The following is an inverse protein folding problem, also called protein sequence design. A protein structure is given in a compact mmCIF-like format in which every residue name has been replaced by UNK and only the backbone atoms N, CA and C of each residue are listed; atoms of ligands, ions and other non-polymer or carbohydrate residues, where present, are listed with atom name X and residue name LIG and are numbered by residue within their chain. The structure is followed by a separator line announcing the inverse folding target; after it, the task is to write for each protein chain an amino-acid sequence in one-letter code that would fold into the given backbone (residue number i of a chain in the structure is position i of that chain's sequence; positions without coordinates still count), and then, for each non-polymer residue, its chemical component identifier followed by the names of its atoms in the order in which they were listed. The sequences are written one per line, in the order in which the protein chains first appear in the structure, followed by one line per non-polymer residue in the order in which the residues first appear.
data_IF_586013861646
#
_entry.id   IF_586013861646
#
_cell.length_a   1.000
_cell.length_b   1.000
_cell.length_c   1.000
_cell.angle_alpha   90.00
_cell.angle_beta   90.00
_cell.angle_gamma   90.00
#
_symmetry.space_group_name_H-M   'P 1'
#
loop_
_entity.id
_entity.type
_entity.pdbx_description
1 polymer ?
#
# COMPACT_ATOMS: atom_id res chain seq x y z
N UNK A 1 11.87 -5.95 10.80
CA UNK A 1 11.46 -4.93 9.54
C UNK A 1 12.34 -5.64 8.60
N UNK A 2 11.81 -6.21 7.57
CA UNK A 2 12.32 -6.99 6.15
C UNK A 2 11.67 -6.06 5.07
N UNK A 3 12.75 -4.86 4.87
CA UNK A 3 12.42 -4.07 3.44
C UNK A 3 13.38 -4.69 2.20
N UNK A 4 12.59 -5.53 1.27
CA UNK A 4 13.08 -5.82 0.46
C UNK A 4 13.56 -4.30 -0.88
N UNK A 5 14.59 -4.40 -0.81
CA UNK A 5 14.69 -3.07 -1.58
C UNK A 5 15.25 -3.65 -2.89
N UNK A 6 15.39 -4.97 -3.64
CA UNK A 6 16.44 -5.09 -4.58
C UNK A 6 15.00 -5.26 -5.82
N UNK A 7 14.14 -5.34 -5.07
CA UNK A 7 12.78 -5.16 -5.79
C UNK A 7 12.64 -3.65 -6.93
N UNK A 8 13.56 -2.87 -6.58
CA UNK A 8 13.00 -1.36 -6.45
C UNK A 8 14.11 -0.83 -7.94
N UNK A 9 13.34 -0.29 -9.14
CA UNK A 9 14.75 -0.44 -10.02
C UNK A 9 15.42 0.77 -9.62
N UNK A 10 16.04 0.97 -10.66
CA UNK A 10 17.15 2.17 -10.75
C UNK A 10 17.06 3.91 -11.01
N UNK A 11 16.01 4.01 -12.09
CA UNK A 11 15.66 5.10 -11.86
C UNK A 11 14.55 5.42 -11.32
N UNK A 12 13.61 6.34 -11.41
CA UNK A 12 12.29 7.56 -10.52
C UNK A 12 11.11 6.01 -10.23
N UNK A 13 11.17 6.45 -9.08
CA UNK A 13 9.81 5.96 -8.18
C UNK A 13 8.93 7.04 -7.85
N UNK A 14 7.65 6.56 -8.24
CA UNK A 14 6.49 7.14 -7.22
C UNK A 14 5.91 6.39 -6.03
N UNK A 15 5.77 7.20 -5.54
CA UNK A 15 5.60 6.75 -3.85
C UNK A 15 4.08 6.83 -3.30
N UNK A 16 2.96 5.93 -3.70
CA UNK A 16 1.49 6.09 -3.59
C UNK A 16 1.59 6.24 -1.98
N UNK A 17 1.22 7.47 -1.35
CA UNK A 17 0.65 7.98 -0.37
C UNK A 17 -0.50 8.58 -0.02
N UNK A 18 -1.56 7.09 0.55
CA UNK A 18 -2.68 7.54 1.15
C UNK A 18 -2.96 8.44 2.64
N UNK A 19 -1.87 8.69 3.21
CA UNK A 19 -1.47 9.28 4.82
C UNK A 19 -1.85 8.12 5.91
N UNK A 20 -1.93 7.17 5.54
CA UNK A 20 -1.84 6.08 6.34
C UNK A 20 -0.55 5.78 6.76
N UNK A 21 -1.07 4.86 8.46
CA UNK A 21 0.94 4.91 8.79
C UNK A 21 1.71 3.88 7.51
N UNK A 22 1.14 2.86 6.52
CA UNK A 22 2.04 1.67 5.97
C UNK A 22 2.42 2.57 4.79
N UNK A 23 1.63 3.99 3.99
CA UNK A 23 1.90 4.90 3.35
C UNK A 23 3.63 5.67 3.64
N UNK A 24 2.68 6.37 4.94
CA UNK A 24 3.91 7.02 5.50
C UNK A 24 5.20 6.17 6.20
N UNK A 25 5.26 4.91 6.55
CA UNK A 25 6.18 3.91 6.61
C UNK A 25 6.99 4.15 5.41
N UNK A 26 6.67 3.73 4.07
CA UNK A 26 7.14 3.44 2.60
C UNK A 26 7.84 4.85 2.22
N UNK A 27 7.55 5.89 2.42
CA UNK A 27 7.60 7.16 1.97
C UNK A 27 8.98 7.49 2.95
N UNK A 28 8.75 7.18 4.14
CA UNK A 28 9.77 7.41 5.45
C UNK A 28 10.79 6.70 5.25
N UNK A 29 10.93 5.36 5.19
CA UNK A 29 11.83 4.23 4.96
C UNK A 29 12.88 4.34 3.26
N UNK A 30 11.48 5.07 2.85
CA UNK A 30 12.54 4.98 1.44
C UNK A 30 13.60 6.54 1.04
N UNK A 31 13.11 7.01 1.84
CA UNK A 31 13.81 8.64 1.58
C UNK A 31 14.65 8.97 2.92
N UNK A 32 14.77 7.81 3.84
CA UNK A 32 15.22 7.93 5.39
C UNK A 32 15.05 9.02 5.97
N UNK A 33 13.78 9.05 5.80
CA UNK A 33 13.48 10.55 7.00
C UNK A 33 14.00 11.82 6.27
N UNK A 34 14.16 11.99 5.13
CA UNK A 34 14.61 12.91 4.77
C UNK A 34 16.29 13.51 4.47
N UNK A 35 16.69 12.31 4.73
CA UNK A 35 18.07 12.98 5.26
C UNK A 35 18.86 12.08 3.83
N UNK A 36 18.09 11.08 2.71
CA UNK A 36 19.06 10.68 1.50
C UNK A 36 19.09 12.00 0.68
N UNK A 37 20.54 12.00 0.38
CA UNK A 37 20.91 13.20 -0.61
C UNK A 37 19.74 13.65 -1.92
N UNK A 38 19.84 12.01 -2.44
CA UNK A 38 19.46 12.44 -4.23
C UNK A 38 17.76 11.56 -3.46
N UNK A 39 17.10 11.79 -2.20
CA UNK A 39 15.47 11.52 -2.47
C UNK A 39 14.96 12.49 -3.54
N UNK A 40 14.88 13.36 -3.91
CA UNK A 40 14.09 14.72 -4.87
C UNK A 40 14.37 14.13 -6.48
N UNK A 41 15.59 13.90 -7.24
CA UNK A 41 15.59 13.26 -7.96
C UNK A 41 15.23 12.06 -7.91
N UNK A 42 14.71 10.69 -6.83
CA UNK A 42 14.73 9.58 -7.21
C UNK A 42 13.69 8.85 -6.56
N UNK A 43 12.57 9.74 -6.18
CA UNK A 43 11.32 9.74 -5.62
C UNK A 43 10.31 10.93 -5.87
N UNK A 44 9.07 10.55 -6.31
CA UNK A 44 8.09 11.58 -5.89
C UNK A 44 6.61 10.71 -5.40
N UNK A 45 6.34 12.06 -4.49
CA UNK A 45 4.92 10.94 -3.75
C UNK A 45 3.69 11.55 -4.46
N UNK A 46 3.26 10.69 -4.54
CA UNK A 46 1.80 10.25 -5.74
C UNK A 46 0.55 10.55 -4.78
N UNK A 47 -0.34 10.98 -4.98
CA UNK A 47 -1.48 11.23 -3.71
C UNK A 47 -3.00 11.23 -4.52
N UNK A 48 -3.47 10.47 -4.49
CA UNK A 48 -5.41 10.17 -5.05
C UNK A 48 -5.89 10.78 -3.52
N UNK A 49 -6.57 12.07 -3.34
CA UNK A 49 -8.20 12.72 -2.88
C UNK A 49 -8.83 12.07 -3.57
N UNK A 50 -10.02 11.26 -3.44
CA UNK A 50 -10.99 10.96 -4.30
C UNK A 50 -12.22 12.14 -3.73
N UNK A 51 -12.08 12.80 -2.76
CA UNK A 51 -13.66 13.88 -2.32
C UNK A 51 -14.21 13.42 -1.53
N UNK A 52 -14.26 11.43 -1.05
CA UNK A 52 -15.53 11.22 -0.50
C UNK A 52 -15.70 11.68 0.91
N UNK A 53 -15.13 12.72 1.68
CA UNK A 53 -15.18 13.20 2.77
C UNK A 53 -14.40 14.61 2.82
N UNK A 54 -14.97 15.47 3.99
CA UNK A 54 -14.66 16.75 4.65
C UNK A 54 -13.23 16.71 5.04
N UNK A 55 -12.81 15.76 5.36
CA UNK A 55 -11.25 15.24 5.66
C UNK A 55 -10.36 15.04 4.78
N UNK A 56 -10.50 14.78 3.84
CA UNK A 56 -9.74 14.63 2.58
C UNK A 56 -9.18 15.40 2.12
N UNK A 57 -9.32 16.90 3.06
CA UNK A 57 -8.66 18.63 2.32
C UNK A 57 -6.95 18.14 3.40
N UNK A 58 -7.88 17.76 4.79
CA UNK A 58 -6.91 17.20 5.64
C UNK A 58 -5.35 16.95 5.69
N UNK A 59 -6.15 15.18 4.54
CA UNK A 59 -5.16 14.26 4.22
C UNK A 59 -4.22 14.93 3.28
N UNK A 60 -4.85 15.83 2.38
CA UNK A 60 -4.01 16.16 1.37
C UNK A 60 -2.85 17.14 1.94
N UNK A 61 -3.22 18.08 2.67
CA UNK A 61 -2.88 18.96 3.02
C UNK A 61 -1.23 18.33 4.23
N UNK A 62 -1.92 17.40 4.75
CA UNK A 62 -1.13 16.34 5.50
C UNK A 62 0.36 15.45 4.82
N UNK A 63 -0.28 15.13 3.25
CA UNK A 63 0.74 14.20 2.82
C UNK A 63 1.59 15.05 1.97
N UNK A 64 1.02 16.47 1.15
CA UNK A 64 1.70 17.83 0.88
C UNK A 64 2.85 17.60 1.98
N UNK A 65 2.69 18.27 3.36
CA UNK A 65 3.51 18.33 3.72
C UNK A 65 4.51 17.58 4.51
N UNK A 66 3.89 16.45 4.59
CA UNK A 66 4.38 15.06 4.35
C UNK A 66 6.34 15.00 3.11
N UNK A 67 5.64 15.22 2.37
CA UNK A 67 6.63 15.38 1.11
C UNK A 67 7.70 16.29 1.34
N UNK A 68 6.65 17.47 1.63
CA UNK A 68 7.88 19.08 1.69
C UNK A 68 8.91 18.68 3.08
N UNK A 69 8.15 17.90 4.13
CA UNK A 69 9.70 17.16 4.82
C UNK A 69 10.73 16.40 4.91
N UNK A 70 10.22 15.56 3.91
CA UNK A 70 10.91 14.26 3.26
C UNK A 70 11.69 14.71 1.78
N UNK A 71 11.71 16.49 1.72
CA UNK A 71 12.61 16.52 0.57
C UNK A 71 12.30 16.18 -0.70
N UNK A 72 10.83 15.43 -1.00
CA UNK A 72 10.50 14.93 -2.50
C UNK A 72 9.42 15.77 -3.07
N UNK A 73 9.38 15.75 -4.59
CA UNK A 73 8.19 16.30 -5.09
C UNK A 73 7.37 15.86 -4.85
N UNK A 74 5.88 16.69 -4.48
CA UNK A 74 4.71 16.27 -4.14
C UNK A 74 3.52 16.27 -6.15
N UNK A 75 2.86 15.22 -6.55
CA UNK A 75 1.66 15.14 -7.28
C UNK A 75 1.06 14.57 -6.26
N UNK A 76 -0.48 15.45 -6.29
CA UNK A 76 -1.54 14.94 -5.93
C UNK A 76 -2.91 15.41 -6.78
N UNK A 77 -3.78 14.69 -6.81
CA UNK A 77 -5.41 15.29 -7.87
C UNK A 77 -6.59 14.83 -6.49
N UNK A 78 -7.25 16.29 -6.81
CA UNK A 78 -8.88 16.06 -6.17
C UNK A 78 -9.64 15.25 -7.33
N UNK A 79 -10.05 14.00 -7.44
CA UNK A 79 -10.81 13.10 -7.79
C UNK A 79 -11.91 13.17 -7.86
N UNK A 80 -12.90 13.98 -8.87
CA UNK A 80 -14.31 13.46 -9.07
C UNK A 80 -14.52 12.20 -9.07
N UNK A 81 -15.11 11.21 -8.05
CA UNK A 81 -15.43 9.86 -9.07
C UNK A 81 -16.72 9.45 -9.16
N UNK A 82 -17.09 9.69 -10.31
CA UNK A 82 -17.70 9.03 -11.73
C UNK A 82 -17.58 7.67 -11.04
N UNK A 83 -19.35 6.98 -10.87
CA UNK A 83 -19.37 5.77 -11.48
C UNK A 83 -20.00 5.46 -12.60
N UNK A 84 -19.79 5.20 -13.33
CA UNK A 84 -20.14 3.88 -14.57
C UNK A 84 -20.98 2.84 -14.24
N UNK A 85 -22.35 2.66 -15.10
CA UNK A 85 -23.60 2.10 -14.67
C UNK A 85 -23.08 0.36 -14.03
N UNK A 86 -23.18 -0.58 -13.19
CA UNK A 86 -22.94 -1.29 -12.28
C UNK A 86 -21.41 -0.90 -11.69
N UNK A 87 -20.97 -0.12 -12.14
CA UNK A 87 -19.64 -0.02 -11.00
C UNK A 87 -19.89 0.29 -9.73
N UNK A 88 -19.04 -0.43 -8.93
CA UNK A 88 -18.85 -0.63 -6.93
C UNK A 88 -17.81 1.09 -6.93
N UNK A 89 -18.31 1.84 -6.06
CA UNK A 89 -17.23 3.01 -5.47
C UNK A 89 -16.03 2.43 -5.72
N UNK A 90 -15.46 1.40 -5.35
CA UNK A 90 -14.06 0.82 -4.61
C UNK A 90 -13.99 0.59 -6.37
N UNK A 91 -14.10 0.24 -7.21
CA UNK A 91 -13.85 0.17 -8.32
C UNK A 91 -13.37 1.22 -9.59
N UNK A 92 -14.38 2.45 -9.13
CA UNK A 92 -14.78 3.39 -10.00
C UNK A 92 -13.35 4.01 -9.25
N UNK A 93 -13.18 4.16 -7.75
CA UNK A 93 -12.21 4.85 -7.27
C UNK A 93 -10.67 4.03 -7.66
N UNK A 94 -10.59 2.91 -7.81
CA UNK A 94 -9.38 2.08 -8.37
C UNK A 94 -9.39 2.49 -9.71
N UNK A 95 -9.60 3.01 -10.67
CA UNK A 95 -9.81 2.98 -11.48
C UNK A 95 -8.91 4.25 -12.11
N UNK A 96 -9.78 5.33 -11.24
CA UNK A 96 -9.01 7.03 -11.19
C UNK A 96 -8.04 7.11 -10.68
N UNK A 97 -7.23 5.93 -9.35
CA UNK A 97 -6.04 5.85 -9.28
C UNK A 97 -4.99 5.46 -10.32
N UNK A 98 -5.66 4.35 -10.87
CA UNK A 98 -4.74 3.97 -11.81
C UNK A 98 -4.62 5.12 -13.35
N UNK A 99 -5.68 5.65 -13.97
CA UNK A 99 -5.48 6.47 -14.54
C UNK A 99 -4.74 7.74 -14.06
N UNK A 100 -4.55 8.15 -12.73
CA UNK A 100 -3.44 9.37 -12.20
C UNK A 100 -2.31 8.23 -12.32
N UNK A 101 -2.04 7.50 -11.67
CA UNK A 101 -0.85 6.59 -11.95
C UNK A 101 -0.05 6.22 -13.50
N UNK A 102 -0.99 5.89 -14.20
CA UNK A 102 -0.24 6.06 -15.38
C UNK A 102 0.12 7.58 -16.23
N UNK A 103 -0.87 8.05 -15.77
CA UNK A 103 -0.58 9.84 -16.31
C UNK A 103 0.64 10.19 -15.67
N UNK A 104 1.13 9.82 -14.32
CA UNK A 104 2.37 10.19 -13.35
C UNK A 104 3.18 8.97 -14.04
N UNK A 105 3.27 8.32 -14.35
CA UNK A 105 4.10 7.58 -15.11
C UNK A 105 4.85 7.71 -16.21
N UNK A 106 3.65 8.13 -16.82
CA UNK A 106 4.75 8.67 -18.27
C UNK A 106 4.70 10.23 -18.62
N UNK A 107 4.07 11.36 -17.55
CA UNK A 107 5.04 12.58 -17.52
C UNK A 107 5.94 12.75 -16.50
N UNK A 108 6.28 11.58 -15.51
CA UNK A 108 7.26 12.10 -14.66
C UNK A 108 8.46 11.39 -15.10
N UNK A 109 8.28 10.06 -15.73
CA UNK A 109 9.20 9.14 -16.15
C UNK A 109 9.92 7.53 -15.28
N UNK A 110 8.42 7.59 -14.81
CA UNK A 110 8.60 7.04 -13.47
C UNK A 110 8.88 5.71 -13.85
N UNK A 111 9.70 4.93 -13.31
CA UNK A 111 9.82 3.55 -13.74
C UNK A 111 8.67 2.10 -13.16
N UNK A 112 8.49 3.13 -11.77
CA UNK A 112 7.66 1.92 -11.06
C UNK A 112 6.67 3.13 -9.55
N UNK A 113 5.85 2.65 -9.27
CA UNK A 113 5.17 2.94 -8.29
C UNK A 113 5.27 2.05 -6.91
N UNK A 114 5.94 2.30 -5.48
CA UNK A 114 5.72 1.61 -4.76
C UNK A 114 4.52 1.91 -3.78
N UNK A 115 3.84 0.59 -3.24
CA UNK A 115 3.19 0.84 -2.42
C UNK A 115 3.24 0.52 -0.53
N UNK A 116 2.43 0.93 0.20
CA UNK A 116 2.51 0.50 1.47
C UNK A 116 2.22 -1.22 1.61
N UNK A 117 1.80 -2.05 0.95
CA UNK A 117 1.74 -3.26 1.43
C UNK A 117 2.42 -4.37 2.09
N UNK A 118 2.32 -4.66 3.26
CA UNK A 118 2.83 -5.54 4.19
C UNK A 118 2.27 -6.68 4.40
N UNK A 119 3.09 -7.42 5.12
CA UNK A 119 2.16 -9.00 5.61
C UNK A 119 1.27 -9.24 5.78
N UNK A 120 0.43 -8.71 6.54
CA UNK A 120 -0.74 -8.92 7.20
C UNK A 120 -1.87 -8.04 6.02
N UNK A 121 -1.60 -7.26 5.02
CA UNK A 121 -2.21 -7.36 3.61
C UNK A 121 -2.33 -8.53 3.36
N UNK A 122 -1.41 -9.54 2.97
CA UNK A 122 -1.33 -10.48 2.36
C UNK A 122 -2.28 -11.99 3.02
N UNK A 123 -2.48 -11.83 4.38
CA UNK A 123 -2.67 -12.55 5.24
C UNK A 123 -4.12 -12.18 5.07
N UNK A 124 -4.85 -11.12 5.03
CA UNK A 124 -6.17 -10.54 4.59
C UNK A 124 -6.80 -11.32 3.58
N UNK A 125 -6.18 -10.83 2.83
CA UNK A 125 -6.00 -11.44 1.33
C UNK A 125 -6.52 -12.50 0.75
N UNK A 126 -5.31 -13.35 1.67
CA UNK A 126 -5.31 -15.07 1.25
C UNK A 126 -6.80 -15.60 2.46
N UNK A 127 -6.85 -15.00 3.48
CA UNK A 127 -8.12 -15.60 4.23
C UNK A 127 -9.51 -15.48 3.02
N UNK A 128 -9.52 -13.55 2.68
CA UNK A 128 -10.42 -13.21 2.03
C UNK A 128 -10.88 -14.11 0.67
N UNK A 129 -9.77 -15.06 0.47
CA UNK A 129 -9.59 -15.74 -0.99
C UNK A 129 -10.11 -17.40 -0.52
N UNK A 130 -9.56 -18.03 0.22
CA UNK A 130 -10.43 -19.20 0.96
C UNK A 130 -12.10 -19.33 0.90
N UNK A 131 -12.31 -18.25 1.13
CA UNK A 131 -13.40 -17.92 1.70
C UNK A 131 -14.47 -18.26 0.25
N UNK A 132 -14.04 -17.91 -1.00
CA UNK A 132 -14.18 -17.56 -2.10
C UNK A 132 -13.76 -19.02 -2.90
N UNK A 133 -13.03 -20.05 -2.18
CA UNK A 133 -12.73 -21.14 -3.07
C UNK A 133 -11.92 -21.02 -4.25
N UNK A 134 -10.75 -19.85 -4.37
CA UNK A 134 -10.30 -19.54 -5.21
C UNK A 134 -8.82 -20.67 -5.25
N UNK A 135 -8.27 -20.87 -6.69
CA UNK A 135 -7.52 -22.04 -6.95
C UNK A 135 -6.05 -21.33 -6.08
N UNK A 136 -5.11 -22.17 -6.35
CA UNK A 136 -3.30 -21.88 -6.19
C UNK A 136 -3.01 -20.67 -6.29
N UNK A 137 -3.79 -20.19 -8.07
CA UNK A 137 -2.41 -19.08 -8.02
C UNK A 137 -3.23 -18.00 -7.52
N UNK A 138 -5.08 -17.70 -7.63
CA UNK A 138 -5.72 -16.91 -6.90
C UNK A 138 -5.33 -17.06 -5.53
N UNK A 139 -4.81 -17.73 -4.41
CA UNK A 139 -4.76 -17.84 -2.87
C UNK A 139 -3.20 -17.46 -2.87
N UNK A 140 -2.21 -17.05 -4.16
CA UNK A 140 -0.82 -16.67 -3.86
C UNK A 140 -1.25 -15.09 -3.31
N UNK A 141 -2.09 -14.55 -3.81
CA UNK A 141 -2.55 -13.15 -2.73
C UNK A 141 -1.59 -11.88 -3.62
N UNK A 142 -1.23 -10.90 -2.83
CA UNK A 142 -0.38 -10.24 -3.59
C UNK A 142 1.20 -10.25 -3.83
N UNK A 143 1.49 -10.08 -4.57
CA UNK A 143 3.06 -10.12 -5.42
C UNK A 143 3.69 -8.82 -5.25
N UNK A 144 5.12 -9.12 -4.91
CA UNK A 144 6.13 -8.13 -4.26
C UNK A 144 6.13 -7.15 -5.64
N UNK A 145 6.27 -7.96 -6.79
CA UNK A 145 5.80 -6.96 -8.31
C UNK A 145 4.78 -7.20 -8.84
N UNK A 146 4.10 -6.35 -9.55
CA UNK A 146 2.78 -6.70 -10.89
C UNK A 146 2.77 -5.45 -11.78
N UNK A 147 2.09 -5.60 -12.72
CA UNK A 147 2.26 -4.95 -13.46
C UNK A 147 0.66 -4.95 -13.80
N UNK A 148 0.11 -3.51 -13.93
CA UNK A 148 -1.45 -2.74 -14.39
C UNK A 148 -1.34 -2.07 -15.48
N UNK A 149 -1.67 -2.36 -16.61
CA UNK A 149 -1.47 -1.48 -17.55
C UNK A 149 0.01 -0.84 -18.08
N UNK A 150 0.54 0.52 -18.11
CA UNK A 150 1.68 1.03 -18.29
C UNK A 150 2.40 0.88 -16.88
N UNK A 151 1.64 0.42 -15.57
CA UNK A 151 2.20 0.96 -14.47
C UNK A 151 2.62 -0.67 -13.89
N UNK A 152 3.98 0.16 -13.29
CA UNK A 152 4.69 -1.59 -12.40
C UNK A 152 4.65 -0.76 -11.18
N UNK A 153 3.74 -1.89 -10.59
CA UNK A 153 4.00 -1.91 -9.35
C UNK A 153 5.14 -2.39 -8.10
N UNK A 154 5.87 -2.29 -7.23
CA UNK A 154 6.97 -2.33 -6.11
C UNK A 154 6.12 -2.75 -5.02
N UNK A 155 6.34 -3.27 -3.97
CA UNK A 155 5.80 -3.69 -2.66
C UNK A 155 6.95 -3.83 -1.52
N UNK A 156 7.72 -3.17 -1.80
CA UNK A 156 9.33 -3.51 -0.68
C UNK A 156 8.68 -3.82 0.78
N UNK A 157 7.36 -3.79 1.19
CA UNK A 157 7.42 -3.82 2.48
C UNK A 157 6.27 -4.89 2.74
N UNK A 158 6.36 -5.87 2.02
CA UNK A 158 5.19 -6.91 1.65
C UNK A 158 5.89 -8.12 3.32
N UNK A 159 7.48 -8.44 3.26
CA UNK A 159 7.66 -8.80 4.27
C UNK A 159 7.59 -8.07 5.74
N UNK A 160 7.07 -7.03 5.92
CA UNK A 160 6.90 -6.26 7.45
C UNK A 160 5.68 -6.95 7.83
N UNK A 161 5.93 -6.57 9.32
CA UNK A 161 4.45 -6.27 9.99
C UNK A 161 3.76 -5.41 10.20
N UNK A 162 2.62 -4.76 10.04
CA UNK A 162 1.31 -3.64 10.25
C UNK A 162 2.49 -2.99 11.60
N UNK A 163 2.36 -3.85 12.60
CA UNK A 163 3.02 -2.88 14.32
C UNK A 163 4.43 -2.64 13.77
N UNK A 164 5.27 -3.62 12.70
CA UNK A 164 7.02 -2.93 12.72
C UNK A 164 6.62 -1.33 11.82
N UNK A 165 5.54 -1.32 11.24
CA UNK A 165 5.68 -0.02 10.31
C UNK A 165 5.46 1.17 11.84
N UNK A 166 4.29 0.72 12.11
CA UNK A 166 3.63 1.95 13.20
C UNK A 166 4.97 1.98 14.35
N UNK A 167 5.67 0.94 14.89
CA UNK A 167 6.76 1.15 15.98
C UNK A 167 7.66 1.61 15.20
N UNK A 168 7.91 1.59 14.16
CA UNK A 168 9.11 2.38 13.09
C UNK A 168 8.97 3.50 12.91
N UNK A 169 7.47 4.39 12.74
CA UNK A 169 7.45 5.59 12.89
C UNK A 169 6.80 6.50 14.39
N UNK A 170 6.78 5.64 15.15
CA UNK A 170 6.63 6.24 16.61
C UNK A 170 7.88 6.20 16.93
N UNK A 171 9.16 5.46 16.81
CA UNK A 171 10.69 5.62 17.10
C UNK A 171 11.03 6.54 17.02
N UNK A 172 10.16 7.17 15.62
CA UNK A 172 11.17 8.58 15.15
C UNK A 172 10.22 9.98 15.15
N UNK A 173 9.17 9.83 16.15
CA UNK A 173 7.98 10.49 16.77
C UNK A 173 7.14 11.23 14.80
N UNK A 174 7.21 10.58 13.92
CA UNK A 174 6.57 10.50 12.82
C UNK A 174 5.07 10.05 12.91
N UNK A 175 3.88 11.33 12.25
CA UNK A 175 3.03 11.10 12.08
C UNK A 175 2.29 10.48 11.35
N UNK A 176 1.13 9.84 11.34
CA UNK A 176 0.45 9.37 10.24
C UNK A 176 -1.24 10.13 10.50
N UNK A 177 -1.84 9.41 9.30
CA UNK A 177 -3.40 9.82 9.87
C UNK A 177 -4.05 8.43 9.99
N UNK A 178 -5.50 8.24 10.63
CA UNK A 178 -6.10 6.77 10.54
C UNK A 178 -7.29 6.97 9.75
N UNK A 179 -7.76 6.78 8.92
CA UNK A 179 -9.30 6.46 8.46
C UNK A 179 -9.72 5.73 9.51
N UNK A 180 -11.38 6.65 9.81
CA UNK A 180 -12.46 5.88 10.43
C UNK A 180 -12.66 4.98 9.69
N UNK A 181 -12.95 4.68 8.47
CA UNK A 181 -13.42 3.58 7.95
C UNK A 181 -12.64 2.56 8.04
N UNK A 182 -11.52 2.40 8.68
CA UNK A 182 -10.54 1.39 9.27
C UNK A 182 -11.28 0.87 10.43
N UNK A 183 -11.94 0.81 11.30
CA UNK A 183 -12.76 0.41 12.13
C UNK A 183 -14.39 -0.49 12.11
N UNK A 184 -14.48 -0.33 10.63
CA UNK A 184 -15.85 -0.56 10.43
C UNK A 184 -15.88 -1.90 9.79
N UNK A 185 -16.29 -2.75 11.02
CA UNK A 185 -16.00 -4.41 10.73
C UNK A 185 -17.15 -4.40 9.31
N UNK A 186 -18.26 -4.14 9.24
CA UNK A 186 -19.05 -4.32 8.40
C UNK A 186 -18.38 -4.51 6.60
N UNK A 187 -17.06 -3.50 6.63
CA UNK A 187 -16.36 -4.03 5.85
C UNK A 187 -15.55 -5.67 6.14
N UNK A 188 -15.83 -6.34 4.68
CA UNK A 188 -14.98 -7.80 4.95
C UNK A 188 -13.59 -7.75 5.21
N UNK A 189 -13.12 -6.89 4.76
CA UNK A 189 -11.62 -6.43 5.05
C UNK A 189 -11.41 -6.09 6.51
N UNK A 190 -12.24 -5.34 7.20
CA UNK A 190 -11.58 -4.86 8.40
C UNK A 190 -12.58 -6.18 10.03
N UNK A 191 -13.04 -6.78 9.05
CA UNK A 191 -13.63 -7.86 9.71
C UNK A 191 -12.40 -9.07 9.91
N UNK A 192 -11.78 -9.40 9.12
CA UNK A 192 -10.54 -10.13 8.76
C UNK A 192 -9.45 -9.70 9.60
N UNK A 193 -9.07 -8.53 9.75
CA UNK A 193 -8.29 -8.11 10.01
C UNK A 193 -8.49 -7.91 11.35
N UNK A 194 -9.65 -7.38 12.05
CA UNK A 194 -9.86 -7.33 13.19
C UNK A 194 -10.25 -8.36 14.15
N UNK A 195 -11.11 -9.32 13.79
CA UNK A 195 -11.54 -10.41 14.37
C UNK A 195 -10.89 -11.93 13.87
N UNK A 196 -10.90 -11.91 12.60
CA UNK A 196 -10.56 -13.22 12.34
C UNK A 196 -8.69 -13.38 12.52
N UNK A 197 -7.84 -12.06 11.76
CA UNK A 197 -6.58 -12.89 12.09
C UNK A 197 -5.85 -12.79 13.82
N UNK A 198 -6.25 -11.86 14.85
CA UNK A 198 -6.33 -11.80 16.18
C UNK A 198 -6.86 -13.26 16.51
N UNK A 199 -8.30 -13.52 16.16
CA UNK A 199 -8.25 -14.83 17.06
C UNK A 199 -7.81 -16.00 16.20
N UNK A 200 -6.83 -16.21 15.29
CA UNK A 200 -6.12 -17.25 14.74
C UNK A 200 -5.15 -17.46 14.84
N UNK A 201 -4.46 -16.25 15.34
CA UNK A 201 -2.91 -15.88 16.09
C UNK A 201 -3.07 -16.45 17.61
N UNK A 202 -4.13 -16.09 18.18
CA UNK A 202 -4.39 -16.45 19.30
C UNK A 202 -4.71 -18.01 19.52
N UNK A 203 -5.44 -18.37 18.85
CA UNK A 203 -5.85 -19.73 19.09
C UNK A 203 -5.29 -20.98 18.46
N UNK A 204 -4.32 -20.25 16.75
CA UNK A 204 -3.54 -21.44 16.74
C UNK A 204 -1.75 -21.35 16.72
N UNK A 205 -1.60 -19.96 16.45
CA UNK A 205 -0.06 -19.71 16.54
C UNK A 205 0.32 -18.36 16.16
N UNK A 206 1.02 -17.46 17.35
CA UNK A 206 1.13 -16.28 16.81
C UNK A 206 1.94 -16.03 15.62
N UNK A 207 2.60 -16.89 15.10
CA UNK A 207 3.41 -16.62 13.82
C UNK A 207 1.99 -17.21 12.83
N UNK A 208 1.17 -17.17 12.85
CA UNK A 208 0.45 -17.49 11.54
C UNK A 208 0.14 -16.62 10.04
N UNK A 209 0.12 -15.08 10.32
CA UNK A 209 0.71 -14.17 9.40
C UNK A 209 1.73 -14.39 9.03
N UNK A 210 3.02 -14.84 9.59
CA UNK A 210 4.54 -14.92 8.90
C UNK A 210 4.19 -16.58 8.10
N UNK A 211 3.33 -17.29 8.79
CA UNK A 211 3.15 -18.36 7.81
C UNK A 211 2.25 -18.51 6.59
N UNK A 212 1.17 -17.86 6.49
CA UNK A 212 0.42 -17.38 5.69
C UNK A 212 1.03 -16.39 4.35
N UNK A 213 2.02 -15.46 4.96
CA UNK A 213 3.03 -14.44 4.23
C UNK A 213 3.99 -15.78 3.20
N UNK A 214 4.60 -16.91 4.04
CA UNK A 214 5.35 -18.25 3.33
C UNK A 214 4.49 -18.86 2.66
N UNK A 215 3.69 -18.95 2.38
CA UNK A 215 2.86 -19.86 1.56
C UNK A 215 2.76 -19.08 0.40
N UNK A 216 2.39 -17.67 0.79
CA UNK A 216 1.93 -16.92 -0.51
C UNK A 216 2.96 -16.74 -1.44
N UNK A 217 4.37 -16.58 -0.21
CA UNK A 217 5.47 -16.75 -2.10
C UNK A 217 5.87 -18.30 -2.48
N UNK A 218 5.42 -19.15 -1.69
CA UNK A 218 5.82 -20.42 -2.72
C UNK A 218 4.62 -20.28 -3.65
N UNK A 219 3.69 -20.04 -3.18
CA UNK A 219 2.56 -19.99 -4.53
C UNK A 219 2.90 -19.18 -5.51
N UNK A 220 3.40 -17.85 -5.36
CA UNK A 220 3.81 -16.91 -6.18
C UNK A 220 4.94 -17.40 -6.91
N UNK A 221 6.30 -18.20 -6.19
CA UNK A 221 6.85 -19.00 -7.47
C UNK A 221 6.17 -20.24 -8.21
N UNK A 222 6.15 -20.86 -8.03
CA UNK A 222 5.06 -22.08 -8.38
C UNK A 222 4.46 -21.93 -9.62
N UNK A 223 3.61 -20.43 -9.86
CA UNK A 223 2.66 -19.66 -10.30
C UNK A 223 3.50 -19.25 -11.46
N UNK A 224 4.66 -19.04 -11.55
CA UNK A 224 5.49 -19.11 -13.13
C UNK A 224 6.84 -19.57 -13.40
N UNK A 225 6.42 -20.99 -12.98
CA UNK A 225 7.08 -21.99 -13.84
C UNK A 225 5.55 -22.89 -14.35
#
# INVERSE_FOLDING_TARGET
MRVNRSILPSGRIGLAVSGGADSVALAFLLTKGGKKKNAAQRFVVLHVDHGLREESKEEYRFVRNLAKRLGIPFKGIHAHVCRNRGESLEMAARRVRLDFFSDCVRKLGLEAIATGHHMDDVAETFLMRIRRASGPEGLAGIKETSSVGPVRFVRPLLGCRDRELKDYLRKYGEEWREDASNGDISIERNKVRHKVVPYLEKVLDPKLVEHIFKISVLLNAASKS
#
